data_IF_844108912897
#
_entry.id   IF_844108912897
#
_cell.length_a   1.000
_cell.length_b   1.000
_cell.length_c   1.000
_cell.angle_alpha   90.00
_cell.angle_beta   90.00
_cell.angle_gamma   90.00
#
_symmetry.space_group_name_H-M   'P 1'
#
loop_
_entity.id
_entity.type
_entity.pdbx_description
1 polymer ?
#
# COMPACT_ATOMS: atom_id res chain seq x y z
N UNK A 1 1.87 -9.05 -24.01
CA UNK A 1 1.07 -8.31 -23.35
C UNK A 1 1.78 -7.04 -22.87
N UNK A 2 1.51 -5.84 -23.06
CA UNK A 2 2.41 -4.44 -22.29
C UNK A 2 1.79 -4.66 -20.94
N UNK A 3 3.06 -4.34 -19.90
CA UNK A 3 2.79 -3.62 -18.74
C UNK A 3 2.17 -2.32 -19.11
N UNK A 4 1.19 -1.71 -18.31
CA UNK A 4 0.47 -0.55 -18.64
C UNK A 4 0.62 0.65 -17.14
N UNK A 5 1.27 0.01 -16.37
CA UNK A 5 1.88 0.46 -15.30
C UNK A 5 2.76 1.06 -15.45
N UNK A 6 2.44 2.74 -14.71
CA UNK A 6 3.87 3.86 -14.66
C UNK A 6 4.91 2.94 -13.43
N UNK A 7 6.77 3.28 -14.06
CA UNK A 7 7.60 2.97 -13.22
C UNK A 7 7.43 3.28 -11.82
N UNK A 8 7.17 4.51 -11.51
CA UNK A 8 6.46 5.18 -10.46
C UNK A 8 5.44 4.51 -9.48
N UNK A 9 4.61 4.05 -10.09
CA UNK A 9 3.54 3.14 -9.61
C UNK A 9 3.49 1.97 -9.08
N UNK A 10 4.50 1.25 -9.99
CA UNK A 10 4.97 -0.09 -9.63
C UNK A 10 6.06 -0.12 -8.59
N UNK A 11 7.05 0.56 -8.11
CA UNK A 11 7.96 1.29 -7.01
C UNK A 11 7.20 0.90 -5.95
N UNK A 12 5.88 2.16 -6.17
CA UNK A 12 5.30 2.32 -4.84
C UNK A 12 4.45 1.22 -4.28
N UNK A 13 3.71 0.25 -5.07
CA UNK A 13 3.74 -1.12 -4.79
C UNK A 13 4.48 -1.83 -4.44
N UNK A 14 5.65 -2.27 -5.10
CA UNK A 14 6.49 -3.23 -4.78
C UNK A 14 7.30 -2.60 -3.22
N UNK A 15 7.30 -0.97 -3.00
CA UNK A 15 7.50 -0.40 -1.46
C UNK A 15 6.17 -1.09 -0.40
N UNK A 16 5.15 -1.47 -0.97
CA UNK A 16 4.14 -1.43 -0.12
C UNK A 16 4.22 -2.76 0.60
N UNK A 17 4.35 -3.65 -0.79
CA UNK A 17 4.30 -5.47 -0.39
C UNK A 17 5.48 -5.63 0.05
N UNK A 18 6.55 -4.90 0.29
CA UNK A 18 7.91 -5.85 1.02
C UNK A 18 7.45 -5.38 2.14
N UNK A 19 7.12 -4.07 2.72
CA UNK A 19 6.73 -3.78 4.02
C UNK A 19 5.75 -4.39 4.59
N UNK A 20 4.97 -4.66 3.94
CA UNK A 20 3.95 -6.20 4.51
C UNK A 20 5.01 -7.42 4.90
N UNK A 21 5.28 -7.58 3.65
CA UNK A 21 6.04 -9.36 4.03
C UNK A 21 7.27 -8.93 5.27
N UNK A 22 7.78 -8.51 5.16
CA UNK A 22 8.43 -7.65 6.32
C UNK A 22 7.53 -7.48 7.74
N UNK A 23 6.46 -6.74 7.91
CA UNK A 23 5.43 -6.99 9.03
C UNK A 23 5.05 -7.93 9.47
N UNK A 24 4.71 -9.30 8.25
CA UNK A 24 4.14 -10.63 8.65
C UNK A 24 5.27 -11.12 9.44
N UNK A 25 6.46 -10.92 8.83
CA UNK A 25 7.93 -11.66 9.28
C UNK A 25 7.91 -11.49 10.99
N UNK A 26 8.10 -10.25 11.10
CA UNK A 26 8.31 -9.52 12.75
C UNK A 26 7.59 -9.55 13.45
N UNK A 27 6.31 -9.68 13.27
CA UNK A 27 5.34 -10.18 14.10
C UNK A 27 5.19 -11.58 14.33
N UNK A 28 6.12 -12.40 14.00
CA UNK A 28 5.81 -13.79 13.99
C UNK A 28 7.32 -13.94 14.96
N UNK A 29 8.05 -12.59 15.29
CA UNK A 29 9.21 -12.86 16.01
C UNK A 29 9.13 -13.18 17.96
N UNK A 30 7.97 -12.04 17.85
CA UNK A 30 7.54 -11.79 19.49
C UNK A 30 9.11 -10.86 19.73
N UNK A 31 9.06 -9.82 19.24
CA UNK A 31 9.97 -9.58 19.50
C UNK A 31 9.99 -7.51 20.01
N UNK A 32 10.68 -6.78 19.91
CA UNK A 32 10.26 -5.43 20.13
C UNK A 32 11.72 -4.67 19.21
N UNK A 33 11.39 -4.09 18.73
CA UNK A 33 12.34 -2.66 18.33
C UNK A 33 12.26 -1.60 18.19
N UNK A 34 13.50 -0.66 18.83
CA UNK A 34 12.91 0.40 19.22
C UNK A 34 13.67 1.58 18.20
N UNK A 35 14.28 0.57 16.98
CA UNK A 35 14.57 2.18 15.75
C UNK A 35 15.56 1.24 14.68
N UNK A 36 14.97 -0.08 14.58
CA UNK A 36 15.73 -0.67 13.52
C UNK A 36 14.86 -1.05 12.29
N UNK A 37 14.97 -2.00 11.75
CA UNK A 37 14.59 -2.36 10.55
C UNK A 37 13.01 -2.21 10.31
N UNK A 38 12.46 -2.61 11.16
CA UNK A 38 10.74 -2.41 11.57
C UNK A 38 10.25 -0.65 11.11
N UNK A 39 11.09 -0.27 11.76
CA UNK A 39 10.55 1.05 11.80
C UNK A 39 10.75 2.01 10.53
N UNK A 40 12.00 1.48 9.94
CA UNK A 40 12.05 1.87 8.63
C UNK A 40 11.46 1.52 7.07
N UNK A 41 10.90 -0.18 7.32
CA UNK A 41 10.10 -0.11 6.54
C UNK A 41 8.47 0.51 6.42
N UNK A 42 8.16 0.73 7.73
CA UNK A 42 6.79 1.58 8.12
C UNK A 42 6.67 2.82 7.33
N UNK A 43 8.06 3.32 8.00
CA UNK A 43 8.05 4.79 6.97
C UNK A 43 7.85 4.85 5.61
N UNK A 44 8.56 3.84 5.37
CA UNK A 44 8.82 3.56 3.64
C UNK A 44 7.38 3.36 3.40
N UNK A 45 6.97 2.63 3.74
CA UNK A 45 5.52 2.24 3.46
C UNK A 45 4.49 3.54 3.63
N UNK A 46 4.86 4.32 4.60
CA UNK A 46 3.89 5.25 4.70
C UNK A 46 4.33 6.47 3.62
N UNK A 47 5.56 6.68 3.08
CA UNK A 47 5.75 7.29 1.99
C UNK A 47 5.17 6.80 1.24
N UNK A 48 5.11 5.63 0.65
CA UNK A 48 4.70 5.28 -0.49
C UNK A 48 2.84 5.39 -0.60
N UNK A 49 2.14 5.22 0.51
CA UNK A 49 0.98 5.55 0.44
C UNK A 49 0.83 7.13 0.23
N UNK A 50 1.65 8.46 0.67
CA UNK A 50 1.29 9.62 0.52
C UNK A 50 1.22 10.20 -1.35
N UNK A 51 1.89 9.25 -2.00
CA UNK A 51 1.72 9.81 -3.05
C UNK A 51 1.19 8.86 -4.24
N UNK A 52 0.25 7.95 -3.44
CA UNK A 52 -0.21 6.43 -4.08
C UNK A 52 -1.24 6.74 -5.48
N UNK A 53 -2.09 7.45 -5.01
CA UNK A 53 -3.11 8.05 -5.39
C UNK A 53 -2.98 9.12 -6.81
N UNK A 54 -1.96 10.04 -6.70
CA UNK A 54 -2.09 10.48 -7.94
C UNK A 54 -0.90 9.65 -9.05
N UNK A 55 -0.35 9.05 -8.46
CA UNK A 55 1.03 8.62 -8.98
C UNK A 55 -0.13 7.49 -9.86
N UNK A 56 -1.22 6.65 -9.43
CA UNK A 56 -1.92 5.81 -10.02
C UNK A 56 -2.99 6.47 -10.80
N UNK A 57 -3.35 7.61 -10.95
CA UNK A 57 -3.73 8.67 -11.72
C UNK A 57 -3.39 8.96 -12.99
N UNK A 58 -2.07 9.18 -12.58
CA UNK A 58 -1.15 9.83 -13.99
C UNK A 58 -0.66 8.93 -14.14
N UNK A 59 -1.06 7.17 -14.21
CA UNK A 59 -0.62 6.46 -15.00
C UNK A 59 -1.89 5.73 -16.30
N UNK A 60 -0.22 5.54 -17.23
CA UNK A 60 -1.35 5.74 -18.74
C UNK A 60 -1.83 4.27 -18.56
N UNK A 61 -3.12 4.90 -19.77
CA UNK A 61 -4.53 3.45 -19.66
C UNK A 61 -4.74 3.47 -21.01
N UNK A 62 -5.17 2.72 -22.27
CA UNK A 62 -5.65 2.65 -23.30
C UNK A 62 -7.38 2.01 -22.82
N UNK A 63 -8.03 2.54 -22.18
CA UNK A 63 -9.13 2.12 -21.88
C UNK A 63 -10.38 3.17 -22.82
N UNK A 64 -11.84 1.99 -22.72
CA UNK A 64 -13.14 3.14 -23.34
C UNK A 64 -13.22 3.58 -21.84
N UNK A 65 -14.48 4.38 -22.39
CA UNK A 65 -14.90 5.22 -21.80
C UNK A 65 -15.75 4.96 -20.00
N UNK A 66 -16.14 3.92 -20.24
CA UNK A 66 -16.57 2.89 -19.21
C UNK A 66 -15.49 2.78 -18.31
N UNK A 67 -14.45 1.99 -18.74
CA UNK A 67 -13.24 1.69 -17.70
C UNK A 67 -12.82 2.74 -17.30
N UNK A 68 -12.62 4.49 -17.95
CA UNK A 68 -12.06 5.25 -17.43
C UNK A 68 -12.29 5.45 -16.45
N UNK A 69 -14.15 5.55 -16.48
CA UNK A 69 -14.82 5.91 -15.49
C UNK A 69 -14.90 5.08 -14.12
N UNK A 70 -14.95 3.86 -14.30
CA UNK A 70 -14.47 3.39 -13.02
C UNK A 70 -13.21 3.04 -12.69
N UNK A 71 -12.31 3.07 -13.13
CA UNK A 71 -10.51 3.91 -12.68
C UNK A 71 -10.99 4.68 -11.98
N UNK A 72 -11.43 5.77 -12.33
CA UNK A 72 -12.09 7.21 -11.52
C UNK A 72 -12.27 6.97 -9.94
N UNK A 73 -13.51 5.84 -10.47
CA UNK A 73 -14.29 5.83 -8.67
C UNK A 73 -13.31 4.95 -8.11
N UNK A 74 -12.97 4.17 -8.47
CA UNK A 74 -12.03 3.80 -8.18
C UNK A 74 -10.87 4.12 -7.22
N UNK A 75 -10.72 5.20 -7.79
CA UNK A 75 -9.38 6.03 -7.28
C UNK A 75 -9.65 6.57 -5.86
N UNK A 76 -11.43 6.61 -6.05
CA UNK A 76 -11.49 7.92 -4.54
C UNK A 76 -11.33 6.53 -3.64
N UNK A 77 -11.65 5.22 -3.84
CA UNK A 77 -11.70 4.00 -2.59
C UNK A 77 -10.26 4.38 -2.67
N UNK A 78 -9.76 4.05 -3.29
CA UNK A 78 -7.99 3.52 -3.11
C UNK A 78 -7.37 4.97 -2.52
N UNK A 79 -7.57 6.23 -2.34
CA UNK A 79 -7.37 7.51 -1.42
C UNK A 79 -7.84 7.43 -0.18
N UNK A 80 -9.39 6.94 -0.11
CA UNK A 80 -9.57 6.79 1.23
C UNK A 80 -9.05 5.59 2.29
N UNK A 81 -8.87 4.35 1.50
CA UNK A 81 -7.94 3.48 2.28
C UNK A 81 -6.88 3.99 2.54
N UNK A 82 -6.09 4.82 2.06
CA UNK A 82 -4.57 5.09 1.70
C UNK A 82 -4.62 5.90 2.81
N UNK A 83 -5.48 6.65 3.32
CA UNK A 83 -5.35 7.67 4.31
C UNK A 83 -5.93 7.01 5.78
N UNK A 84 -6.48 5.69 5.75
CA UNK A 84 -7.14 4.80 6.46
C UNK A 84 -5.52 4.37 7.35
N UNK A 85 -5.36 3.71 5.70
CA UNK A 85 -4.22 3.07 6.60
C UNK A 85 -3.10 3.56 6.13
N UNK A 86 -2.36 4.82 6.07
CA UNK A 86 -1.71 5.62 6.73
C UNK A 86 -1.41 6.35 8.33
N UNK A 87 -2.88 6.57 8.51
CA UNK A 87 -3.01 6.71 9.91
C UNK A 87 -3.40 5.57 10.97
N UNK A 88 -2.99 4.42 10.58
CA UNK A 88 -2.40 3.47 11.55
C UNK A 88 -1.37 3.02 11.44
N UNK A 89 -0.58 3.27 10.34
CA UNK A 89 1.31 3.30 10.43
C UNK A 89 1.82 4.18 11.34
N UNK A 90 1.01 5.39 11.10
CA UNK A 90 1.54 6.70 11.94
C UNK A 90 1.36 6.40 13.13
N UNK A 91 0.28 5.80 13.38
CA UNK A 91 -0.28 5.74 15.17
C UNK A 91 1.29 4.58 15.61
N UNK A 92 1.55 3.74 14.90
CA UNK A 92 2.37 2.13 15.57
C UNK A 92 3.90 3.16 14.75
N UNK A 93 4.31 4.41 14.26
CA UNK A 93 5.73 4.68 13.88
C UNK A 93 5.43 5.72 14.90
N UNK A 94 4.38 6.05 16.00
CA UNK A 94 4.57 7.00 16.97
C UNK A 94 5.28 6.36 18.81
N UNK A 95 4.94 4.92 18.81
CA UNK A 95 5.14 4.41 19.43
C UNK A 95 6.85 3.71 19.86
N UNK A 96 7.47 3.39 21.12
CA UNK A 96 8.22 3.35 21.13
C UNK A 96 8.77 2.51 22.47
N UNK A 97 9.29 1.53 22.21
CA UNK A 97 9.34 0.40 21.23
C UNK A 97 7.93 -0.08 20.22
N UNK A 98 8.52 -0.51 19.29
CA UNK A 98 7.70 -1.01 17.85
C UNK A 98 7.60 -2.36 18.46
N UNK A 99 6.32 -2.95 19.16
CA UNK A 99 6.47 -4.34 19.39
C UNK A 99 5.83 -5.20 18.50
N UNK A 100 6.23 -6.68 18.15
CA UNK A 100 5.32 -7.56 17.71
C UNK A 100 4.08 -7.82 17.59
N UNK A 101 3.81 -7.36 19.31
CA UNK A 101 2.43 -7.40 19.43
C UNK A 101 1.70 -6.39 18.40
N UNK A 102 2.20 -5.10 18.20
CA UNK A 102 1.06 -3.92 17.72
C UNK A 102 2.08 -4.29 16.20
N UNK A 103 2.84 -4.81 15.75
CA UNK A 103 2.88 -4.71 13.94
C UNK A 103 1.84 -6.11 13.91
N UNK A 104 1.56 -6.89 14.73
CA UNK A 104 0.53 -7.86 14.41
C UNK A 104 -0.68 -7.29 14.37
N UNK A 105 -1.74 -6.49 15.49
CA UNK A 105 -2.17 -5.91 15.24
C UNK A 105 -2.39 -4.96 14.03
N UNK A 106 -1.41 -4.41 13.55
CA UNK A 106 -1.74 -3.55 12.07
C UNK A 106 -1.69 -4.52 11.22
N UNK A 107 -0.85 -5.50 11.17
CA UNK A 107 -1.46 -6.53 10.05
C UNK A 107 -3.37 -7.23 10.01
N UNK A 108 -3.52 -7.14 11.35
CA UNK A 108 -4.69 -7.91 11.23
C UNK A 108 -5.81 -6.26 11.15
N UNK A 109 -5.35 -5.46 10.70
CA UNK A 109 -6.26 -4.24 10.52
C UNK A 109 -6.96 -4.09 9.27
N UNK A 110 -8.56 -4.01 9.47
CA UNK A 110 -9.28 -3.47 8.27
C UNK A 110 -8.87 -2.60 7.54
N UNK A 111 -7.84 -1.56 7.61
CA UNK A 111 -7.57 -0.24 6.68
C UNK A 111 -6.25 -0.55 6.47
N UNK A 112 -5.68 -1.92 6.90
CA UNK A 112 -4.49 -1.97 5.94
C UNK A 112 -4.77 -3.29 5.04
N UNK A 113 -5.42 -3.70 5.43
CA UNK A 113 -6.05 -4.69 4.85
C UNK A 113 -6.93 -4.30 3.12
N UNK A 114 -7.80 -3.36 3.62
CA UNK A 114 -8.68 -3.10 2.49
C UNK A 114 -7.33 -2.39 1.29
N UNK A 115 -6.29 -1.40 2.07
CA UNK A 115 -5.55 -1.03 1.00
C UNK A 115 -5.07 -1.89 0.54
N UNK A 116 -4.17 -2.99 0.80
CA UNK A 116 -3.87 -4.08 -0.02
C UNK A 116 -4.42 -4.60 -0.83
N UNK A 117 -5.77 -4.84 -1.11
CA UNK A 117 -6.60 -5.48 -1.58
C UNK A 117 -6.66 -4.20 -2.47
N UNK A 118 -6.60 -2.97 -2.59
CA UNK A 118 -7.20 -2.08 -3.64
C UNK A 118 -5.65 -2.39 -4.64
N UNK A 119 -4.36 -1.91 -3.88
CA UNK A 119 -3.32 -1.97 -4.69
C UNK A 119 -3.61 -3.70 -5.40
N UNK A 120 -3.99 -4.78 -5.29
CA UNK A 120 -3.73 -5.56 -5.81
C UNK A 120 -4.77 -5.34 -6.99
N UNK A 121 -5.88 -5.04 -7.34
CA UNK A 121 -7.19 -5.12 -8.14
C UNK A 121 -6.17 -4.28 -8.80
N UNK A 122 -5.67 -2.86 -8.38
CA UNK A 122 -5.26 -1.59 -9.31
C UNK A 122 -3.93 -1.90 -10.04
N UNK A 123 -3.32 -2.74 -9.38
CA UNK A 123 -1.99 -3.65 -10.12
C UNK A 123 -2.43 -4.62 -11.36
N UNK A 124 -3.72 -5.15 -10.96
CA UNK A 124 -3.91 -6.86 -12.04
C UNK A 124 -4.90 -5.75 -13.39
N UNK A 125 -5.53 -4.66 -12.78
CA UNK A 125 -6.25 -4.35 -14.11
C UNK A 125 -5.20 -3.41 -14.84
N UNK A 126 -4.28 -2.77 -14.20
CA UNK A 126 -3.38 -1.81 -15.08
C UNK A 126 -2.46 -3.32 -16.00
N UNK A 127 -2.04 -4.30 -15.16
CA UNK A 127 -1.44 -5.25 -16.05
C UNK A 127 -1.87 -5.60 -17.52
N UNK A 128 -3.09 -5.89 -17.17
CA UNK A 128 -3.98 -6.24 -18.35
C UNK A 128 -5.13 -5.08 -18.81
N UNK A 129 -4.47 -4.24 -18.93
CA UNK A 129 -5.49 -2.76 -19.25
C UNK A 129 -5.51 -2.59 -20.35
N UNK A 130 -4.38 -3.18 -21.64
CA UNK A 130 -4.21 -3.02 -22.98
C UNK A 130 -5.35 -3.93 -23.76
N UNK A 131 -5.80 -5.16 -23.02
CA UNK A 131 -7.05 -6.54 -23.53
C UNK A 131 -7.95 -5.83 -23.95
#
# INVERSE_FOLDING_TARGET
MTDQRDPALAERIETIEQAYEFMLAYAAQGREDEGGSVRQFLERAAAALDGLVVTAAASPRTQNEASSRAFAAFLEVLDDDARKAGAALRLVLAQKPISSQLVDNLNASIHLRALLTDVFLIDEALKRGAD
#
